data_IF_446479459913
#
_entry.id   IF_446479459913
#
_cell.length_a   1.000
_cell.length_b   1.000
_cell.length_c   1.000
_cell.angle_alpha   90.00
_cell.angle_beta   90.00
_cell.angle_gamma   90.00
#
_symmetry.space_group_name_H-M   'P 1'
#
loop_
_entity.id
_entity.type
_entity.pdbx_description
1 polymer ?
#
# COMPACT_ATOMS: atom_id res chain seq x y z
N UNK A 1 14.86 -16.38 24.21
CA UNK A 1 13.19 -16.23 24.51
C UNK A 1 13.33 -15.40 22.86
N UNK A 2 12.68 -16.20 21.71
CA UNK A 2 12.58 -15.31 20.36
C UNK A 2 10.94 -14.40 20.54
N UNK A 3 11.32 -13.47 20.50
CA UNK A 3 10.48 -12.10 20.27
C UNK A 3 9.02 -12.56 19.28
N UNK A 4 7.81 -12.88 19.58
CA UNK A 4 6.55 -13.17 18.72
C UNK A 4 6.03 -12.00 18.47
N UNK A 5 6.15 -10.76 17.62
CA UNK A 5 5.81 -9.35 17.12
C UNK A 5 4.06 -10.25 16.16
N UNK A 6 2.85 -9.38 17.11
CA UNK A 6 1.98 -9.53 15.36
C UNK A 6 2.16 -8.42 14.86
N UNK A 7 2.37 -8.65 13.36
CA UNK A 7 1.97 -7.91 12.35
C UNK A 7 0.89 -7.72 11.57
N UNK A 8 0.31 -6.68 11.17
CA UNK A 8 -1.31 -6.26 10.32
C UNK A 8 -0.90 -5.85 9.35
N UNK A 9 -2.11 -6.29 8.16
CA UNK A 9 -2.34 -5.62 6.65
C UNK A 9 -3.29 -5.85 6.33
N UNK A 10 -3.78 -4.73 5.57
CA UNK A 10 -5.36 -5.09 5.15
C UNK A 10 -5.85 -6.44 4.19
N UNK A 11 -4.95 -6.95 3.49
CA UNK A 11 -4.92 -7.66 2.34
C UNK A 11 -3.45 -8.30 1.94
N UNK A 12 -3.84 -9.98 1.45
CA UNK A 12 -2.25 -10.09 1.00
C UNK A 12 -2.20 -10.25 -0.08
N UNK A 13 -1.83 -8.83 -0.33
CA UNK A 13 -0.61 -8.13 -2.04
C UNK A 13 0.19 -7.84 -1.42
N UNK A 14 0.80 -7.19 -2.40
CA UNK A 14 2.03 -7.06 -2.71
C UNK A 14 2.50 -6.40 -1.74
N UNK A 15 2.08 -5.60 -1.26
CA UNK A 15 2.42 -4.39 -0.15
C UNK A 15 2.97 -5.28 1.24
N UNK A 16 2.68 -6.19 1.55
CA UNK A 16 2.94 -7.49 2.65
C UNK A 16 4.79 -7.69 2.42
N UNK A 17 4.83 -7.45 0.68
CA UNK A 17 6.23 -8.42 0.51
C UNK A 17 7.35 -7.90 1.47
N UNK A 18 7.65 -7.03 2.64
CA UNK A 18 9.29 -7.00 3.16
C UNK A 18 8.51 -8.40 3.92
N UNK A 19 7.85 -8.11 4.73
CA UNK A 19 7.48 -9.30 5.73
C UNK A 19 7.35 -10.64 5.09
N UNK A 20 6.70 -11.06 3.58
CA UNK A 20 7.17 -12.34 3.11
C UNK A 20 8.66 -13.12 2.67
N UNK A 21 9.11 -12.11 2.35
CA UNK A 21 10.39 -12.27 1.90
C UNK A 21 11.50 -12.22 3.13
N UNK A 22 11.26 -11.76 4.29
CA UNK A 22 11.97 -11.71 5.33
C UNK A 22 11.49 -12.66 6.63
N UNK A 23 10.41 -13.29 6.33
CA UNK A 23 10.29 -14.42 6.80
C UNK A 23 11.07 -15.79 6.27
N UNK A 24 10.68 -15.98 4.75
CA UNK A 24 11.36 -17.19 4.00
C UNK A 24 12.78 -17.28 3.71
N UNK A 25 13.56 -16.07 3.76
CA UNK A 25 15.15 -15.28 4.10
C UNK A 25 15.84 -15.58 5.30
N UNK A 26 15.00 -15.62 6.81
CA UNK A 26 15.07 -16.20 7.96
C UNK A 26 15.54 -14.55 8.38
N UNK A 27 15.55 -13.38 7.96
CA UNK A 27 15.90 -12.46 8.34
C UNK A 27 15.50 -11.88 9.67
N UNK A 28 13.90 -11.95 10.44
CA UNK A 28 13.13 -11.73 11.35
C UNK A 28 13.67 -12.40 12.28
N UNK A 29 14.69 -14.05 11.87
CA UNK A 29 15.30 -15.20 12.62
C UNK A 29 16.88 -14.51 12.93
N UNK A 30 17.16 -13.53 12.04
CA UNK A 30 18.80 -12.97 12.23
C UNK A 30 18.33 -11.89 13.27
N UNK A 31 17.69 -11.25 13.71
CA UNK A 31 16.91 -10.02 14.63
C UNK A 31 16.52 -10.94 15.86
N UNK A 32 16.25 -12.41 15.93
CA UNK A 32 15.77 -12.80 16.60
C UNK A 32 14.58 -12.97 17.56
N UNK A 33 13.73 -12.42 16.13
CA UNK A 33 12.28 -12.38 15.80
C UNK A 33 11.71 -13.41 14.96
N UNK A 34 10.25 -13.73 15.29
CA UNK A 34 9.24 -14.60 14.73
C UNK A 34 7.89 -14.15 14.68
N UNK A 35 7.99 -12.73 14.10
CA UNK A 35 6.55 -12.32 13.63
C UNK A 35 5.66 -13.05 13.35
N UNK A 36 4.03 -12.58 13.59
CA UNK A 36 3.13 -13.16 12.94
C UNK A 36 2.55 -12.20 12.53
N UNK A 37 1.92 -12.66 10.85
CA UNK A 37 1.21 -11.78 10.09
C UNK A 37 -0.56 -11.78 10.26
N UNK A 38 -1.26 -10.77 10.30
CA UNK A 38 -2.80 -11.24 10.61
C UNK A 38 -3.35 -10.22 9.10
N UNK A 39 -4.38 -10.62 8.51
CA UNK A 39 -5.39 -9.83 7.52
C UNK A 39 -6.38 -9.56 8.20
N UNK A 40 -6.52 -7.88 7.84
CA UNK A 40 -7.56 -7.56 8.49
C UNK A 40 -8.52 -6.64 7.50
N UNK A 41 -9.10 -6.64 7.17
CA UNK A 41 -9.61 -5.86 5.86
C UNK A 41 -10.46 -4.40 6.23
N UNK A 42 -10.49 -4.02 7.54
CA UNK A 42 -10.66 -2.78 7.89
C UNK A 42 -9.35 -2.07 8.27
N UNK A 43 -9.44 -0.91 8.06
CA UNK A 43 -7.94 -0.15 8.36
C UNK A 43 -8.47 0.53 9.88
N UNK A 44 -9.56 0.62 10.16
CA UNK A 44 -10.41 0.99 11.47
C UNK A 44 -10.06 -0.10 12.60
N UNK A 45 -10.33 -0.97 12.30
CA UNK A 45 -9.90 -2.29 12.96
C UNK A 45 -8.58 -2.53 13.71
N UNK A 46 -7.50 -2.84 12.18
CA UNK A 46 -5.77 -2.33 12.29
C UNK A 46 -5.47 -1.25 13.75
N UNK A 47 -6.04 0.01 13.37
CA UNK A 47 -5.81 1.33 13.77
C UNK A 47 -6.20 0.83 15.29
N UNK A 48 -7.54 0.80 15.67
CA UNK A 48 -7.95 0.06 17.17
C UNK A 48 -7.08 -1.31 17.85
N UNK A 49 -6.77 -2.06 16.70
CA UNK A 49 -5.69 -3.08 17.16
C UNK A 49 -4.41 -2.43 17.74
N UNK A 50 -4.07 -1.32 17.14
CA UNK A 50 -2.29 -0.71 17.57
C UNK A 50 -2.67 0.33 18.79
N UNK A 51 -4.17 0.97 18.52
CA UNK A 51 -4.07 1.56 19.93
C UNK A 51 -4.12 0.72 21.18
N UNK A 52 -5.00 0.02 20.72
CA UNK A 52 -4.86 -1.27 22.40
C UNK A 52 -3.89 -2.12 22.72
N UNK A 53 -2.79 -2.05 21.54
CA UNK A 53 -1.86 -2.65 21.64
C UNK A 53 -2.15 -4.37 21.44
N UNK A 54 -3.16 -4.35 20.94
CA UNK A 54 -3.16 -6.33 20.58
C UNK A 54 -2.28 -6.07 19.20
N UNK A 55 -2.03 -5.06 18.48
CA UNK A 55 -1.26 -5.15 17.04
C UNK A 55 0.14 -4.49 17.29
N UNK A 56 1.31 -5.03 17.48
CA UNK A 56 2.52 -4.02 17.30
C UNK A 56 3.01 -3.46 16.34
N UNK A 57 2.30 -3.72 14.96
CA UNK A 57 2.84 -3.04 13.85
C UNK A 57 1.75 -3.49 12.56
N UNK A 58 1.90 -2.08 12.13
CA UNK A 58 1.08 -2.43 10.52
C UNK A 58 1.61 -2.36 9.45
N UNK A 59 1.72 -2.68 8.46
CA UNK A 59 1.55 -2.06 7.21
C UNK A 59 0.42 -1.69 6.54
N UNK A 60 -0.04 -0.61 6.07
CA UNK A 60 -1.12 -0.42 5.50
C UNK A 60 -1.04 1.31 5.45
N UNK A 61 -2.14 1.87 4.80
CA UNK A 61 -2.34 3.29 4.38
C UNK A 61 -2.53 3.95 5.58
N UNK A 62 -1.58 5.60 5.41
CA UNK A 62 -1.27 6.83 6.81
C UNK A 62 -2.51 6.97 6.99
N UNK A 63 -3.58 7.56 6.22
CA UNK A 63 -4.29 8.44 6.13
C UNK A 63 -5.41 7.93 7.55
N UNK A 64 -5.76 6.85 8.45
CA UNK A 64 -6.28 6.73 9.44
C UNK A 64 -5.13 6.94 11.01
N UNK A 65 -3.70 7.15 10.88
CA UNK A 65 -3.02 7.12 11.67
C UNK A 65 -2.74 9.14 11.19
N UNK A 66 -2.81 9.57 10.33
CA UNK A 66 -2.58 10.79 10.46
C UNK A 66 -4.05 11.54 11.37
N UNK A 67 -4.91 10.74 11.07
CA UNK A 67 -6.35 11.22 11.54
C UNK A 67 -6.24 11.21 13.19
N UNK A 68 -5.97 10.15 13.51
CA UNK A 68 -5.33 9.70 14.90
C UNK A 68 -4.34 10.96 15.96
N UNK A 69 -3.67 10.90 14.84
CA UNK A 69 -2.52 11.71 15.18
C UNK A 69 -3.14 13.02 15.54
N UNK A 70 -3.80 13.63 14.62
CA UNK A 70 -4.47 15.19 14.71
C UNK A 70 -5.47 15.13 15.49
N UNK A 71 -6.19 14.18 16.01
CA UNK A 71 -7.03 13.84 16.93
C UNK A 71 -6.11 13.89 18.61
N UNK A 72 -5.06 13.87 18.63
CA UNK A 72 -4.06 13.70 20.16
C UNK A 72 -4.06 12.42 20.24
N UNK A 73 -4.43 11.52 19.44
CA UNK A 73 -4.18 9.97 19.51
C UNK A 73 -2.79 9.50 19.22
N UNK A 74 -2.11 8.04 19.78
CA UNK A 74 -0.97 7.23 19.83
C UNK A 74 -0.15 7.03 18.58
N UNK A 75 -1.37 6.83 17.45
CA UNK A 75 -0.62 6.12 16.13
C UNK A 75 0.42 7.26 15.41
N UNK A 76 1.65 6.71 14.73
CA UNK A 76 2.85 7.06 14.14
C UNK A 76 2.99 6.37 13.03
N UNK A 77 3.72 7.00 12.03
CA UNK A 77 4.60 6.63 10.64
C UNK A 77 5.97 6.42 11.29
N UNK A 78 6.29 4.91 11.20
CA UNK A 78 7.76 4.62 11.64
C UNK A 78 8.80 4.30 10.62
N UNK A 79 8.29 4.22 9.42
CA UNK A 79 8.69 3.97 7.97
C UNK A 79 7.78 4.10 6.82
N UNK A 80 8.42 4.18 5.34
CA UNK A 80 7.78 4.39 4.60
C UNK A 80 7.41 2.25 4.65
N UNK A 81 6.64 2.57 3.00
CA UNK A 81 6.75 1.49 2.44
C UNK A 81 6.54 1.16 0.95
N UNK A 82 5.16 1.29 0.28
CA UNK A 82 4.87 2.00 -0.84
C UNK A 82 4.81 3.36 -0.91
N UNK A 83 5.63 3.86 -1.54
CA UNK A 83 5.45 5.21 -1.51
C UNK A 83 4.74 6.02 -3.44
N UNK A 84 4.53 4.87 -4.04
CA UNK A 84 3.62 5.11 -5.26
C UNK A 84 2.10 3.90 -5.06
N UNK A 85 1.17 4.00 -5.71
CA UNK A 85 0.33 3.75 -5.95
C UNK A 85 1.03 2.53 -6.94
N UNK A 86 0.50 0.91 -6.61
CA UNK A 86 0.72 -0.19 -7.34
C UNK A 86 -0.60 -0.49 -8.17
N UNK A 87 -1.13 0.48 -8.60
CA UNK A 87 -2.39 0.25 -9.34
C UNK A 87 -2.32 0.35 -10.91
N UNK A 88 -3.04 -0.46 -11.61
CA UNK A 88 -2.83 -0.09 -12.75
C UNK A 88 -5.05 -0.11 -13.25
N UNK A 89 -4.88 0.91 -14.48
CA UNK A 89 -6.00 1.40 -14.67
C UNK A 89 -6.29 -0.14 -15.93
N UNK A 90 -7.50 -0.50 -15.44
CA UNK A 90 -7.75 -2.32 -16.26
C UNK A 90 -9.44 -1.73 -16.54
N UNK A 91 -9.14 -2.32 -18.02
CA UNK A 91 -10.76 -2.00 -18.79
C UNK A 91 -11.09 -3.12 -19.51
N UNK A 92 -12.16 -3.16 -19.94
CA UNK A 92 -12.92 -3.82 -21.19
C UNK A 92 -11.73 -4.13 -22.41
N UNK A 93 -11.71 -5.47 -23.16
CA UNK A 93 -11.02 -5.00 -24.08
C UNK A 93 -11.06 -3.87 -25.14
N UNK A 94 -12.05 -3.61 -25.27
CA UNK A 94 -12.69 -2.50 -26.61
C UNK A 94 -12.58 -1.46 -25.89
N UNK A 95 -12.18 -0.98 -24.65
CA UNK A 95 -11.91 0.11 -24.01
C UNK A 95 -10.32 0.55 -23.97
N UNK A 96 -9.53 1.23 -25.06
CA UNK A 96 -8.52 1.81 -25.52
C UNK A 96 -7.67 2.95 -24.88
N UNK A 97 -8.68 3.97 -24.41
CA UNK A 97 -8.17 5.18 -24.08
C UNK A 97 -9.08 6.05 -23.02
N UNK A 98 -8.52 6.74 -22.16
CA UNK A 98 -9.40 7.34 -21.29
C UNK A 98 -10.68 8.26 -21.82
N UNK A 99 -10.27 8.56 -23.29
CA UNK A 99 -11.39 8.99 -23.82
C UNK A 99 -12.94 8.04 -23.86
N UNK A 100 -12.66 7.10 -23.71
CA UNK A 100 -13.62 5.95 -24.32
C UNK A 100 -14.63 5.45 -22.47
N UNK A 101 -13.52 6.40 -21.62
CA UNK A 101 -14.34 5.76 -20.66
C UNK A 101 -16.23 6.64 -20.56
N UNK A 102 -16.24 7.37 -21.28
CA UNK A 102 -17.54 7.79 -21.46
C UNK A 102 -18.35 6.80 -21.42
N UNK A 103 -19.62 7.31 -20.21
CA UNK A 103 -20.61 6.21 -19.74
C UNK A 103 -20.53 4.85 -19.17
N UNK A 104 -18.97 4.88 -19.11
CA UNK A 104 -18.80 3.63 -18.36
C UNK A 104 -18.91 3.62 -17.42
N UNK A 105 -18.96 2.08 -16.46
CA UNK A 105 -18.81 1.82 -15.37
C UNK A 105 -17.64 1.32 -14.39
N UNK A 106 -17.12 2.23 -13.43
CA UNK A 106 -16.01 1.84 -12.64
C UNK A 106 -16.33 0.89 -11.56
N UNK A 107 -15.66 0.33 -11.09
CA UNK A 107 -15.81 -0.97 -9.94
C UNK A 107 -14.87 -0.03 -8.86
N UNK A 108 -15.08 0.65 -7.68
CA UNK A 108 -13.81 1.16 -6.44
C UNK A 108 -14.08 -0.22 -5.42
N UNK A 109 -13.35 0.07 -4.84
CA UNK A 109 -13.57 -0.64 -3.20
C UNK A 109 -14.24 0.31 -2.39
N UNK A 110 -14.68 1.64 -2.12
CA UNK A 110 -15.21 2.66 -1.81
C UNK A 110 -14.98 3.62 -2.00
N UNK A 111 -16.33 4.46 -1.88
CA UNK A 111 -16.51 5.86 -2.90
C UNK A 111 -16.03 6.88 -2.04
N UNK A 112 -15.34 6.27 -0.53
CA UNK A 112 -14.75 7.28 0.93
C UNK A 112 -13.17 7.15 0.59
N UNK A 113 -13.06 6.48 -0.12
CA UNK A 113 -11.19 6.06 -0.33
C UNK A 113 -10.75 6.33 -0.97
N UNK A 114 -8.94 6.84 -1.49
CA UNK A 114 -8.62 7.58 -1.88
C UNK A 114 -8.52 7.12 -3.59
N UNK A 115 -8.65 5.49 -3.78
CA UNK A 115 -9.04 5.53 -5.37
C UNK A 115 -10.06 5.56 -5.71
N UNK A 116 -10.97 6.38 -5.49
CA UNK A 116 -12.12 6.83 -6.33
C UNK A 116 -12.00 8.24 -7.00
N UNK A 117 -10.91 8.56 -5.84
CA UNK A 117 -10.11 10.12 -6.53
C UNK A 117 -9.10 9.97 -7.68
N UNK A 118 -8.35 8.83 -7.82
CA UNK A 118 -7.66 8.17 -8.94
C UNK A 118 -8.81 8.05 -9.85
N UNK A 119 -9.73 7.51 -9.61
CA UNK A 119 -10.70 7.34 -10.93
C UNK A 119 -10.87 9.01 -11.89
N UNK A 120 -11.25 9.77 -10.83
CA UNK A 120 -11.53 11.39 -11.36
C UNK A 120 -10.46 11.71 -11.74
N UNK A 121 -9.32 11.48 -12.02
CA UNK A 121 -7.97 11.79 -12.12
C UNK A 121 -7.78 11.67 -13.56
N UNK A 122 -7.79 9.89 -13.59
CA UNK A 122 -7.94 8.71 -15.12
C UNK A 122 -8.75 9.86 -16.17
N UNK A 123 -10.08 9.91 -15.04
CA UNK A 123 -11.21 10.30 -16.67
C UNK A 123 -10.43 11.78 -16.87
N UNK A 124 -10.35 12.88 -15.96
CA UNK A 124 -10.10 14.04 -16.57
C UNK A 124 -8.92 13.98 -17.69
N UNK A 125 -8.23 13.09 -17.88
CA UNK A 125 -6.76 12.55 -18.38
C UNK A 125 -7.58 12.51 -20.45
N UNK A 126 -8.82 12.00 -20.00
CA UNK A 126 -9.81 11.66 -21.10
C UNK A 126 -10.61 13.05 -21.45
N UNK A 127 -10.65 14.05 -20.62
CA UNK A 127 -11.56 15.42 -20.90
C UNK A 127 -13.32 14.53 -20.22
N UNK A 128 -13.07 13.94 -19.33
CA UNK A 128 -14.38 13.43 -18.48
C UNK A 128 -14.25 14.35 -17.22
N UNK A 129 -15.88 14.77 -16.84
CA UNK A 129 -16.05 15.30 -15.66
C UNK A 129 -16.77 14.30 -14.64
N UNK A 130 -16.74 14.54 -13.53
CA UNK A 130 -17.94 13.38 -12.47
C UNK A 130 -19.53 13.81 -13.45
N UNK A 131 -19.95 12.64 -13.78
CA UNK A 131 -21.10 12.77 -13.98
C UNK A 131 -21.20 11.99 -15.55
N UNK A 132 -20.17 11.72 -16.54
CA UNK A 132 -19.66 11.76 -17.47
C UNK A 132 -19.58 10.21 -17.60
N UNK A 133 -19.09 9.49 -16.25
CA UNK A 133 -18.73 7.98 -15.78
C UNK A 133 -19.67 7.81 -14.72
N UNK A 134 -20.23 6.31 -14.40
CA UNK A 134 -20.69 5.75 -13.16
C UNK A 134 -19.72 5.35 -12.40
N UNK A 135 -19.72 5.67 -10.98
CA UNK A 135 -18.79 4.94 -10.18
C UNK A 135 -19.35 3.98 -9.11
N UNK A 136 -19.01 2.54 -9.22
CA UNK A 136 -19.83 1.86 -8.25
C UNK A 136 -18.78 1.18 -6.68
N UNK A 137 -19.65 0.86 -5.69
CA UNK A 137 -18.94 0.34 -4.76
C UNK A 137 -19.12 -1.04 -5.09
N UNK A 138 -17.71 -2.40 -5.13
CA UNK A 138 -17.91 -3.60 -5.71
C UNK A 138 -16.85 -4.55 -5.00
N UNK A 139 -16.09 -3.73 -3.81
CA UNK A 139 -15.35 -4.96 -2.81
C UNK A 139 -14.25 -4.32 -3.19
N UNK A 140 -12.83 -5.26 -2.91
CA UNK A 140 -11.34 -5.22 -3.15
C UNK A 140 -10.97 -5.63 -4.44
N UNK A 141 -9.94 -6.13 -4.58
CA UNK A 141 -9.49 -6.17 -5.73
C UNK A 141 -9.70 -7.79 -6.43
N UNK A 142 -9.72 -8.66 -5.39
CA UNK A 142 -10.89 -10.26 -6.30
C UNK A 142 -11.59 -9.93 -6.72
N UNK A 143 -12.58 -8.99 -6.34
CA UNK A 143 -13.90 -9.47 -6.61
C UNK A 143 -14.42 -8.12 -7.35
N UNK A 144 -13.47 -6.92 -7.69
CA UNK A 144 -13.48 -6.48 -9.23
C UNK A 144 -13.33 -7.36 -10.51
N UNK A 145 -11.60 -7.98 -10.22
CA UNK A 145 -11.28 -9.09 -11.38
C UNK A 145 -12.69 -9.79 -11.81
N UNK A 146 -13.49 -10.48 -10.66
CA UNK A 146 -14.79 -11.79 -11.42
C UNK A 146 -15.79 -10.55 -12.04
N UNK A 147 -16.20 -9.07 -11.58
CA UNK A 147 -17.16 -8.42 -11.97
C UNK A 147 -16.51 -7.88 -13.37
N UNK A 148 -15.35 -7.55 -13.61
CA UNK A 148 -14.64 -6.89 -14.78
C UNK A 148 -14.58 -8.35 -15.75
N UNK A 149 -14.78 -9.31 -15.40
CA UNK A 149 -14.38 -10.50 -15.90
C UNK A 149 -16.07 -11.22 -16.76
N UNK A 150 -17.14 -10.66 -15.90
CA UNK A 150 -18.80 -11.09 -16.43
C UNK A 150 -18.89 -9.87 -16.91
N UNK A 151 -18.60 -8.62 -17.20
CA UNK A 151 -18.57 -7.89 -17.73
C UNK A 151 -19.72 -6.84 -17.18
N UNK A 152 -19.91 -7.18 -15.57
CA UNK A 152 -20.72 -6.26 -15.03
C UNK A 152 -20.02 -4.96 -14.77
N UNK A 153 -18.62 -4.48 -14.48
CA UNK A 153 -18.01 -3.46 -14.56
C UNK A 153 -17.38 -3.33 -15.58
N UNK A 154 -16.76 -2.02 -16.26
CA UNK A 154 -16.13 -1.81 -17.82
C UNK A 154 -14.66 -1.59 -17.67
N UNK A 155 -14.57 -0.95 -16.01
CA UNK A 155 -13.92 -0.51 -15.55
C UNK A 155 -12.88 -0.79 -14.26
N UNK A 156 -11.67 -1.22 -13.68
CA UNK A 156 -11.42 -1.34 -12.35
C UNK A 156 -10.07 -1.28 -11.84
N UNK A 157 -9.66 -0.28 -11.17
CA UNK A 157 -8.19 0.27 -10.25
C UNK A 157 -7.49 -1.77 -10.31
N UNK A 158 -6.71 -2.10 -10.66
CA UNK A 158 -5.90 -3.23 -10.37
C UNK A 158 -4.55 -3.35 -9.79
N UNK A 159 -4.41 -4.09 -8.72
CA UNK A 159 -3.05 -4.07 -7.92
C UNK A 159 -2.21 -4.95 -8.94
N UNK A 160 -0.78 -4.81 -9.02
CA UNK A 160 -0.09 -5.72 -9.27
C UNK A 160 0.14 -7.14 -8.17
N UNK A 161 -0.26 -8.21 -8.57
CA UNK A 161 -0.14 -9.26 -10.21
C UNK A 161 -0.92 -8.95 -10.71
N UNK A 162 -2.34 -8.34 -10.16
CA UNK A 162 -3.80 -8.97 -10.85
C UNK A 162 -4.23 -8.04 -11.77
N UNK A 163 -3.51 -7.29 -12.50
CA UNK A 163 -3.36 -6.46 -13.63
C UNK A 163 -2.61 -7.66 -14.90
N UNK A 164 -2.13 -8.76 -14.72
CA UNK A 164 -0.94 -9.19 -15.86
C UNK A 164 -2.16 -10.30 -16.01
N UNK A 165 -2.81 -10.49 -15.03
CA UNK A 165 -3.79 -11.71 -15.08
C UNK A 165 -4.66 -11.61 -16.30
N UNK A 166 -5.55 -10.26 -15.98
CA UNK A 166 -6.36 -9.24 -16.66
C UNK A 166 -6.01 -9.81 -18.41
N UNK A 167 -4.74 -8.71 -18.09
CA UNK A 167 -4.30 -8.67 -19.27
C UNK A 167 -3.67 -9.80 -20.13
N UNK A 168 -3.17 -11.17 -19.41
CA UNK A 168 -3.39 -12.02 -20.38
C UNK A 168 -5.08 -12.61 -20.64
N UNK A 169 -6.06 -11.95 -20.06
CA UNK A 169 -7.30 -12.61 -20.78
C UNK A 169 -7.80 -11.59 -21.82
N UNK A 170 -6.84 -10.40 -21.98
CA UNK A 170 -7.58 -9.58 -23.17
C UNK A 170 -7.75 -8.34 -22.93
N UNK A 171 -7.96 -7.84 -21.56
CA UNK A 171 -8.37 -6.96 -20.79
C UNK A 171 -7.77 -5.41 -21.27
N UNK A 172 -7.80 -4.81 -21.32
CA UNK A 172 -6.99 -3.57 -21.67
C UNK A 172 -6.16 -2.59 -20.72
N UNK A 173 -5.27 -2.06 -20.29
CA UNK A 173 -4.42 -1.60 -19.40
C UNK A 173 -4.10 -0.40 -20.21
N UNK A 174 -5.18 0.65 -19.71
CA UNK A 174 -4.97 2.00 -20.48
C UNK A 174 -3.97 3.10 -19.40
N UNK A 175 -2.60 2.43 -18.39
CA UNK A 175 -1.93 3.10 -17.56
C UNK A 175 -1.53 2.51 -16.22
N UNK A 176 -0.80 3.25 -15.77
CA UNK A 176 -0.32 3.14 -14.08
C UNK A 176 -0.71 4.49 -13.77
N UNK A 177 -1.75 4.14 -12.61
CA UNK A 177 -2.09 5.00 -11.74
C UNK A 177 -1.03 6.33 -11.07
N UNK A 178 0.06 5.59 -11.24
CA UNK A 178 1.21 7.08 -10.75
C UNK A 178 1.65 8.11 -11.51
N UNK A 179 1.30 7.55 -12.97
CA UNK A 179 1.68 8.93 -13.96
C UNK A 179 0.29 9.99 -13.89
N UNK A 180 -0.73 9.38 -12.92
CA UNK A 180 -1.59 10.46 -12.72
C UNK A 180 -1.14 11.32 -11.42
N UNK A 181 -0.76 10.28 -10.20
CA UNK A 181 -0.94 10.91 -8.56
C UNK A 181 0.76 10.66 -8.18
N UNK A 182 1.92 11.27 -8.77
CA UNK A 182 2.91 11.19 -9.39
C UNK A 182 3.51 10.98 -7.26
N UNK A 183 2.81 11.71 -6.20
CA UNK A 183 3.32 11.68 -5.16
C UNK A 183 2.38 11.26 -4.16
N UNK A 184 2.54 10.10 -3.43
CA UNK A 184 1.13 8.93 -3.08
C UNK A 184 1.56 7.92 -1.89
N UNK A 185 1.97 8.45 -0.91
CA UNK A 185 2.23 7.28 -0.29
C UNK A 185 1.12 6.26 0.34
N UNK A 186 1.29 5.03 -0.40
CA UNK A 186 -0.02 4.19 -0.62
C UNK A 186 0.28 3.60 0.62
N UNK A 187 1.44 3.09 1.18
CA UNK A 187 1.34 2.36 2.49
C UNK A 187 2.49 2.76 3.81
N UNK A 188 2.30 2.52 4.47
CA UNK A 188 3.82 2.78 5.59
C UNK A 188 3.35 1.91 6.58
N UNK A 189 4.75 1.95 7.48
CA UNK A 189 4.62 1.38 8.55
C UNK A 189 4.19 2.05 9.42
N UNK A 190 3.35 1.47 10.41
CA UNK A 190 2.56 2.01 11.23
C UNK A 190 2.49 1.82 12.68
N UNK A 191 2.87 2.50 14.04
CA UNK A 191 3.12 1.90 15.37
C UNK A 191 2.28 3.01 16.30
N UNK A 192 1.90 2.42 17.64
CA UNK A 192 1.76 2.86 18.68
C UNK A 192 2.90 3.99 19.33
N UNK A 193 2.92 5.04 19.68
CA UNK A 193 4.27 5.81 19.98
C UNK A 193 4.20 5.27 20.99
N UNK A 194 3.44 4.76 22.25
CA UNK A 194 3.54 4.23 23.50
C UNK A 194 4.58 2.86 23.56
N UNK A 195 4.26 2.21 22.35
CA UNK A 195 4.55 0.73 22.24
C UNK A 195 5.74 0.91 21.46
N UNK A 196 6.01 1.87 20.64
CA UNK A 196 7.53 1.97 20.45
C UNK A 196 8.50 2.29 21.55
N UNK A 197 7.89 3.25 21.73
CA UNK A 197 8.72 3.96 23.03
C UNK A 197 9.11 2.60 24.35
N UNK A 198 8.58 2.12 24.53
CA UNK A 198 9.07 0.96 25.77
C UNK A 198 10.06 -0.30 24.88
N UNK A 199 9.41 -0.37 23.20
CA UNK A 199 10.00 -1.19 22.62
C UNK A 199 11.17 -0.81 21.57
N UNK A 200 11.91 0.24 21.75
CA UNK A 200 13.10 0.77 20.29
C UNK A 200 13.65 -0.16 20.03
N UNK A 201 14.30 -0.98 20.44
CA UNK A 201 15.17 -2.23 19.78
C UNK A 201 14.34 -3.35 19.19
N UNK A 202 13.05 -3.44 19.42
CA UNK A 202 12.50 -4.54 18.72
C UNK A 202 11.87 -3.61 17.05
N UNK A 203 11.69 -2.33 17.70
CA UNK A 203 10.92 -1.81 16.19
C UNK A 203 11.76 -1.38 15.37
N UNK A 204 12.95 -1.06 15.66
CA UNK A 204 14.56 -0.99 14.95
C UNK A 204 14.30 -2.46 14.59
N UNK A 205 14.40 -3.57 14.99
CA UNK A 205 14.68 -5.04 14.45
C UNK A 205 13.53 -4.97 13.29
N UNK A 206 12.73 -4.87 13.26
CA UNK A 206 11.47 -5.41 12.79
C UNK A 206 12.05 -4.14 11.36
N UNK A 207 12.02 -3.14 11.05
CA UNK A 207 12.25 -2.14 10.30
C UNK A 207 13.82 -2.45 9.31
N UNK A 208 14.77 -3.02 10.56
CA UNK A 208 16.19 -3.70 9.21
C UNK A 208 15.35 -4.94 9.00
N UNK A 209 14.38 -5.89 9.40
CA UNK A 209 14.15 -7.22 8.53
C UNK A 209 13.75 -6.64 7.31
N UNK A 210 12.60 -6.07 7.52
CA UNK A 210 11.66 -5.57 6.50
C UNK A 210 12.52 -4.81 4.88
N UNK A 211 13.52 -3.51 5.42
CA UNK A 211 14.93 -2.71 4.66
C UNK A 211 15.46 -4.62 4.02
N UNK A 212 15.81 -5.29 4.73
CA UNK A 212 16.15 -6.64 3.72
C UNK A 212 15.77 -6.99 3.16
N UNK A 213 14.64 -7.33 3.75
CA UNK A 213 13.11 -7.95 2.38
C UNK A 213 12.80 -7.22 1.31
N UNK A 214 12.93 -5.88 1.39
CA UNK A 214 12.97 -4.84 0.48
C UNK A 214 14.14 -4.86 -0.79
N UNK A 215 15.06 -4.83 -0.05
CA UNK A 215 16.21 -5.04 -0.66
C UNK A 215 17.06 -6.11 -1.57
N UNK A 216 16.32 -7.75 -0.71
CA UNK A 216 16.18 -9.00 -1.31
C UNK A 216 15.57 -9.03 -2.87
N UNK A 217 14.78 -8.69 -2.44
CA UNK A 217 13.21 -8.41 -3.95
C UNK A 217 14.01 -7.68 -4.68
N UNK A 218 14.49 -6.89 -4.71
CA UNK A 218 14.77 -5.75 -6.36
C UNK A 218 16.62 -6.19 -6.92
N UNK A 219 17.52 -6.92 -5.77
CA UNK A 219 18.58 -7.75 -5.90
C UNK A 219 18.37 -8.89 -6.36
N UNK A 220 17.27 -9.50 -5.98
CA UNK A 220 17.32 -11.44 -6.58
C UNK A 220 15.86 -11.31 -7.23
N UNK A 221 15.17 -10.97 -7.97
CA UNK A 221 13.98 -10.73 -8.33
C UNK A 221 13.42 -12.09 -8.32
N UNK A 222 14.14 -13.21 -9.42
CA UNK A 222 13.99 -14.37 -9.44
C UNK A 222 13.77 -15.56 -8.55
N UNK A 223 14.57 -15.51 -7.51
CA UNK A 223 14.40 -15.82 -5.91
C UNK A 223 13.49 -15.17 -5.57
N UNK A 224 13.24 -14.04 -5.24
CA UNK A 224 11.67 -13.27 -4.31
C UNK A 224 10.57 -13.40 -5.17
N UNK A 225 10.35 -13.99 -6.34
CA UNK A 225 9.19 -14.10 -7.25
C UNK A 225 8.79 -15.45 -6.50
N UNK A 226 9.15 -16.62 -6.81
CA UNK A 226 9.30 -17.98 -6.15
C UNK A 226 8.83 -17.94 -4.71
N UNK A 227 9.00 -17.10 -3.96
CA UNK A 227 8.63 -17.34 -2.63
C UNK A 227 6.90 -16.07 -2.40
N UNK A 228 6.50 -15.19 -3.41
CA UNK A 228 5.88 -14.15 -3.54
C UNK A 228 4.73 -14.93 -4.31
N UNK A 229 4.65 -15.93 -5.03
CA UNK A 229 4.24 -16.22 -5.82
C UNK A 229 2.69 -17.50 -4.95
N UNK A 230 3.63 -18.20 -3.95
CA UNK A 230 2.17 -18.44 -3.56
C UNK A 230 1.61 -18.04 -2.49
N UNK A 231 2.59 -16.72 -2.15
CA UNK A 231 2.05 -15.49 -1.44
C UNK A 231 0.87 -14.78 -1.52
N UNK A 232 0.90 -14.44 -3.29
CA UNK A 232 -0.02 -13.94 -3.64
C UNK A 232 -1.07 -15.20 -4.39
N UNK A 233 -0.83 -15.98 -4.47
CA UNK A 233 -1.72 -16.68 -4.92
C UNK A 233 -1.82 -16.79 -6.36
N UNK A 234 -0.57 -16.52 -6.90
CA UNK A 234 -0.38 -16.23 -8.89
C UNK A 234 0.72 -17.09 -9.52
N UNK A 235 0.75 -16.55 -10.40
CA UNK A 235 1.94 -17.55 -11.37
C UNK A 235 3.22 -16.34 -10.90
N UNK A 236 4.34 -17.53 -10.92
CA UNK A 236 5.73 -16.96 -10.74
C UNK A 236 5.78 -16.05 -11.77
N UNK A 237 5.55 -15.93 -12.80
CA UNK A 237 5.77 -15.08 -13.86
C UNK A 237 5.05 -13.83 -13.46
N UNK A 238 4.29 -13.35 -13.30
CA UNK A 238 3.30 -12.59 -12.81
C UNK A 238 3.69 -11.91 -11.26
N UNK A 239 4.00 -12.53 -10.54
CA UNK A 239 4.88 -12.16 -8.92
C UNK A 239 6.13 -11.52 -9.58
N UNK A 240 6.87 -12.30 -10.76
CA UNK A 240 8.03 -11.47 -11.77
C UNK A 240 8.27 -9.89 -12.13
N UNK A 241 7.32 -9.92 -13.32
CA UNK A 241 6.71 -8.70 -13.38
C UNK A 241 6.17 -7.80 -12.84
N UNK A 242 5.61 -8.04 -10.99
CA UNK A 242 5.52 -7.58 -10.22
C UNK A 242 6.53 -6.87 -9.79
N UNK A 243 7.68 -7.85 -9.74
CA UNK A 243 8.55 -6.95 -8.47
C UNK A 243 9.62 -5.92 -9.61
N UNK A 244 9.89 -6.62 -11.17
CA UNK A 244 10.48 -5.85 -11.96
C UNK A 244 10.06 -4.64 -12.27
N UNK A 245 8.74 -4.44 -12.57
CA UNK A 245 7.58 -3.63 -12.31
C UNK A 245 7.90 -2.03 -11.49
N UNK A 246 7.72 -3.34 -10.18
CA UNK A 246 7.57 -2.17 -8.78
C UNK A 246 8.88 -1.33 -8.65
N UNK A 247 10.38 -2.23 -9.02
CA UNK A 247 11.46 -1.81 -9.20
C UNK A 247 11.79 -0.35 -10.27
N UNK A 248 11.26 -0.49 -11.60
CA UNK A 248 11.18 0.11 -12.62
C UNK A 248 10.48 1.54 -12.03
N UNK A 249 8.97 1.53 -11.49
CA UNK A 249 8.33 2.48 -11.16
C UNK A 249 8.38 3.07 -9.78
N UNK A 250 9.41 2.54 -8.70
CA UNK A 250 9.47 3.05 -7.83
C UNK A 250 8.36 2.91 -7.01
N UNK A 251 8.32 1.97 -6.70
CA UNK A 251 6.40 1.77 -6.31
C UNK A 251 7.44 1.65 -4.56
N UNK A 252 9.02 1.15 -4.11
CA UNK A 252 8.66 0.99 -2.98
C UNK A 252 10.03 1.47 -2.74
N UNK A 253 10.32 2.25 -1.67
CA UNK A 253 11.63 2.94 -0.69
C UNK A 253 12.30 1.79 -0.05
N UNK A 254 13.34 0.93 -0.70
CA UNK A 254 14.18 0.00 0.08
C UNK A 254 14.57 0.36 1.65
N UNK A 255 15.15 1.68 2.00
CA UNK A 255 15.36 1.85 2.84
C UNK A 255 14.26 2.55 3.62
N UNK A 256 12.89 2.08 3.19
CA UNK A 256 11.97 2.64 3.96
C UNK A 256 11.57 4.23 4.48
N UNK A 257 11.96 5.18 3.65
CA UNK A 257 11.59 6.12 3.73
C UNK A 257 10.17 6.74 3.22
N UNK A 258 9.39 7.26 4.31
CA UNK A 258 8.59 7.89 3.60
C UNK A 258 8.76 9.46 3.01
N UNK A 259 8.00 9.86 1.78
CA UNK A 259 8.11 10.86 0.78
C UNK A 259 6.73 11.69 1.76
N UNK A 260 7.65 13.15 2.26
CA UNK A 260 6.66 14.07 2.46
C UNK A 260 5.66 14.95 1.56
N UNK A 261 6.41 15.21 0.27
CA UNK A 261 4.92 15.29 -0.68
C UNK A 261 3.76 14.80 -0.86
N UNK A 262 4.21 13.27 -0.70
CA UNK A 262 2.85 12.46 -0.68
C UNK A 262 2.05 12.02 0.72
N UNK A 263 2.76 12.84 1.57
CA UNK A 263 2.05 12.51 2.78
C UNK A 263 0.86 13.54 2.95
N UNK A 264 1.70 14.98 2.38
CA UNK A 264 1.18 15.67 2.50
C UNK A 264 0.47 15.97 1.00
N UNK A 265 -0.02 15.24 0.07
CA UNK A 265 -0.94 15.08 -0.17
C UNK A 265 -2.10 14.25 0.02
N UNK A 266 -2.24 13.20 0.50
CA UNK A 266 -2.87 12.95 1.79
C UNK A 266 -3.59 13.68 2.38
N UNK A 267 -2.82 14.53 3.14
CA UNK A 267 -3.43 14.84 4.16
C UNK A 267 -4.25 16.35 3.07
N UNK A 268 -3.90 17.00 2.41
CA UNK A 268 -4.73 17.44 1.67
C UNK A 268 -6.34 16.86 0.72
N UNK A 269 -5.76 15.36 0.67
CA UNK A 269 -7.40 14.58 0.65
C UNK A 269 -8.02 15.07 1.53
N UNK A 270 -7.62 14.27 3.02
CA UNK A 270 -8.38 14.61 3.63
C UNK A 270 -9.34 15.85 3.86
N UNK A 271 -8.59 17.04 4.11
CA UNK A 271 -8.99 18.21 3.63
C UNK A 271 -10.55 18.42 2.69
N UNK A 272 -9.94 17.87 1.86
CA UNK A 272 -11.04 18.23 0.74
C UNK A 272 -11.98 17.04 0.94
N UNK A 273 -11.84 15.73 1.84
CA UNK A 273 -13.16 15.53 2.35
C UNK A 273 -13.91 15.82 3.51
N UNK A 274 -13.57 16.98 3.33
CA UNK A 274 -13.77 17.24 5.28
C UNK A 274 -13.05 16.21 6.19
N UNK A 275 -12.52 15.78 6.31
CA UNK A 275 -12.23 14.77 7.39
C UNK A 275 -10.79 15.84 8.53
N UNK A 276 -10.35 16.65 7.94
CA UNK A 276 -9.61 17.42 8.23
C UNK A 276 -10.09 19.12 8.42
N UNK A 277 -9.53 20.10 9.31
CA UNK A 277 -10.09 21.35 8.96
C UNK A 277 -8.84 22.02 7.43
N UNK A 278 -10.03 22.90 6.51
CA UNK A 278 -9.06 23.46 5.66
C UNK A 278 -8.06 23.77 5.76
N UNK A 279 -7.95 25.05 6.40
CA UNK A 279 -6.85 25.73 7.40
C UNK A 279 -5.93 25.30 7.98
N UNK A 280 -6.00 23.82 8.87
CA UNK A 280 -5.08 22.91 9.38
C UNK A 280 -3.83 22.70 8.59
N UNK A 281 -2.81 23.27 9.60
CA UNK A 281 -1.24 23.01 8.68
C UNK A 281 -0.98 21.97 8.89
N UNK A 282 -0.46 21.67 7.68
CA UNK A 282 0.71 20.29 7.78
C UNK A 282 1.87 20.25 8.50
N UNK A 283 2.41 18.81 9.28
CA UNK A 283 3.14 19.80 10.53
C UNK A 283 3.79 17.80 10.76
N UNK A 284 4.84 17.73 9.41
CA UNK A 284 5.05 16.52 9.48
C UNK A 284 5.74 15.51 10.66
N UNK A 285 6.08 16.42 11.55
CA UNK A 285 6.87 15.75 12.86
C UNK A 285 5.81 15.41 13.56
N UNK A 286 4.44 15.79 13.99
CA UNK A 286 3.48 15.57 14.04
C UNK A 286 2.44 13.87 13.57
N UNK A 287 3.47 13.67 12.96
CA UNK A 287 2.56 12.13 11.78
C UNK A 287 3.87 10.74 11.90
N UNK A 288 4.92 11.48 11.86
CA UNK A 288 6.32 10.14 11.77
C UNK A 288 7.21 10.78 12.96
N UNK A 289 7.64 9.21 13.43
CA UNK A 289 8.70 9.12 14.24
C UNK A 289 10.00 8.36 13.11
N UNK A 290 11.30 9.87 12.94
CA UNK A 290 12.18 8.99 12.22
C UNK A 290 13.31 8.19 12.69
N UNK A 291 13.37 8.32 14.41
CA UNK A 291 14.59 7.37 15.29
C UNK A 291 14.42 6.31 15.26
N UNK A 292 13.06 5.92 14.84
CA UNK A 292 13.25 4.11 14.72
C UNK A 292 14.07 3.87 13.94
N UNK A 293 13.80 4.64 12.36
CA UNK A 293 14.60 4.55 11.23
C UNK A 293 16.15 4.28 11.26
N UNK A 294 16.08 5.57 11.65
CA UNK A 294 17.50 5.99 11.97
C UNK A 294 18.21 4.86 12.96
N UNK A 295 17.51 4.16 13.72
CA UNK A 295 18.43 3.22 14.77
C UNK A 295 18.27 2.41 13.96
N UNK A 296 17.53 1.85 13.02
CA UNK A 296 17.57 0.54 11.98
C UNK A 296 18.46 0.78 11.66
N UNK A 297 18.78 1.88 11.12
CA UNK A 297 19.91 1.94 9.76
C UNK A 297 21.12 2.08 10.61
N UNK A 298 21.48 2.56 11.40
CA UNK A 298 22.97 2.61 12.11
C UNK A 298 23.40 1.06 13.07
N UNK A 299 21.97 0.52 13.23
CA UNK A 299 22.47 -1.02 14.20
C UNK A 299 22.42 -2.02 12.80
N UNK A 300 22.73 -2.01 11.25
CA UNK A 300 23.12 -3.14 10.61
C UNK A 300 24.20 -3.55 11.37
N UNK A 301 24.01 -5.14 11.32
CA UNK A 301 25.11 -6.00 11.22
C UNK A 301 25.99 -5.95 10.02
N UNK A 302 27.70 -5.62 9.94
CA UNK A 302 28.41 -5.79 8.86
C UNK A 302 28.18 -6.61 8.14
#
# INVERSE_FOLDING_TARGET
MTTRPLIATPSRTLFALPYWIAVHRGFFKDEGLAPDLEFIASGEQINNGLRSGRIDLAIGPPDGVILDALAGGPLRIIGGNACKPPLFVIAQPEIKSAADLRGKTFGVLSLREGSSKFIALVAASGGLKPGDYNVVEVGGAPARVKLLTNRTIDVGLQPMPLNYELEALGFSNLGWTGDFVPHYQFTSINANLNWAQREPSLAAALLRAFMRGHHFAITHPDEASEILAPELGCDVGHALNALRDSARLQIFDTDLNWSVPALQRIFRNLQEDNAVPRDAPFEIERYVLPDYLDKARTDRPK
#
